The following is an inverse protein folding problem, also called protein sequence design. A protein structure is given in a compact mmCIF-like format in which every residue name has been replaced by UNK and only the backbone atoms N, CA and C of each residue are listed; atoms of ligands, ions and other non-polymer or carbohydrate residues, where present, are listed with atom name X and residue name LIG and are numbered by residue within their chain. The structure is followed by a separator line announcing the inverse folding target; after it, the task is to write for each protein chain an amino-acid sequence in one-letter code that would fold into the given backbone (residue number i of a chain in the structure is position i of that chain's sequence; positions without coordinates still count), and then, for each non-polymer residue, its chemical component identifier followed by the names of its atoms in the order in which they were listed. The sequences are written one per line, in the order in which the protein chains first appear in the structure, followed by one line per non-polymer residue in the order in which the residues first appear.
data_IF_211429372968
#
_entry.id   IF_211429372968
#
_cell.length_a   1.000
_cell.length_b   1.000
_cell.length_c   1.000
_cell.angle_alpha   90.00
_cell.angle_beta   90.00
_cell.angle_gamma   90.00
#
_symmetry.space_group_name_H-M   'P 1'
#
loop_
_entity.id
_entity.type
_entity.pdbx_description
1 polymer ?
#
# COMPACT_ATOMS: atom_id res chain seq x y z
N UNK A 1 7.35 6.93 3.39
CA UNK A 1 7.49 5.12 3.29
C UNK A 1 8.07 4.51 4.43
N UNK A 2 7.80 3.68 4.38
CA UNK A 2 8.34 2.79 5.83
C UNK A 2 9.06 1.67 5.44
N UNK A 3 9.78 0.97 6.23
CA UNK A 3 10.15 -0.20 6.47
C UNK A 3 9.31 -1.49 6.37
N UNK A 4 9.25 -2.74 6.46
CA UNK A 4 8.01 -3.57 6.88
C UNK A 4 8.05 -3.67 7.75
N UNK A 5 8.90 -3.34 8.75
CA UNK A 5 8.64 -3.54 10.33
C UNK A 5 7.88 -2.45 10.93
N UNK A 6 8.12 -1.37 9.96
CA UNK A 6 6.96 0.05 10.68
C UNK A 6 5.80 -0.16 9.78
N UNK A 7 5.64 -0.01 8.36
CA UNK A 7 4.31 -0.27 7.83
C UNK A 7 3.36 -1.35 8.57
N UNK A 8 3.84 -2.62 9.24
CA UNK A 8 3.19 -3.06 10.12
C UNK A 8 2.57 -2.62 11.15
N UNK A 9 3.59 -2.35 11.56
CA UNK A 9 3.15 -1.37 13.27
C UNK A 9 2.40 -0.47 12.99
N UNK A 10 2.74 0.22 11.25
CA UNK A 10 1.38 1.05 11.11
C UNK A 10 0.19 0.76 10.81
N UNK A 11 -0.07 0.10 10.03
CA UNK A 11 -1.17 -0.70 9.93
C UNK A 11 -1.69 -1.01 11.20
N UNK A 12 -1.20 -1.88 12.08
CA UNK A 12 -1.91 -2.38 13.01
C UNK A 12 -3.00 -1.38 13.97
N UNK A 13 -1.74 -0.16 14.17
CA UNK A 13 -1.95 1.18 14.19
C UNK A 13 -3.17 1.61 14.17
N UNK A 14 -2.89 2.16 12.78
CA UNK A 14 -4.30 2.43 11.85
C UNK A 14 -5.85 1.06 12.15
N UNK A 15 -5.70 0.34 12.01
CA UNK A 15 -6.77 -0.65 12.23
C UNK A 15 -7.16 -0.56 14.42
N UNK A 16 -6.00 -0.12 15.10
CA UNK A 16 -6.43 0.04 16.20
C UNK A 16 -7.26 1.29 16.79
N UNK A 17 -6.94 2.33 15.61
CA UNK A 17 -7.46 3.33 16.23
C UNK A 17 -8.85 3.81 15.62
N UNK A 18 -9.73 2.49 15.21
CA UNK A 18 -11.16 2.57 15.00
C UNK A 18 -11.42 3.29 13.45
N UNK A 19 -10.53 3.23 12.71
CA UNK A 19 -10.78 3.63 11.31
C UNK A 19 -11.68 2.61 10.70
N UNK A 20 -12.51 3.08 9.64
CA UNK A 20 -12.91 2.09 9.19
C UNK A 20 -13.04 1.19 7.52
N UNK A 21 -11.79 2.57 7.07
CA UNK A 21 -11.38 2.46 6.39
C UNK A 21 -9.59 2.79 6.08
N UNK A 22 -8.79 1.94 5.02
CA UNK A 22 -7.62 2.22 4.44
C UNK A 22 -7.61 3.03 3.31
N UNK A 23 -7.20 4.22 3.00
CA UNK A 23 -7.00 4.47 1.75
C UNK A 23 -5.17 4.72 1.78
N UNK A 24 -4.60 3.69 1.04
CA UNK A 24 -3.33 3.77 0.54
C UNK A 24 -2.75 3.64 -1.27
N UNK A 25 -1.66 4.21 -1.15
CA UNK A 25 -1.63 4.07 -2.47
C UNK A 25 -0.81 2.65 -2.93
N UNK A 26 -0.75 2.11 -4.14
CA UNK A 26 -0.48 1.19 -4.52
C UNK A 26 0.47 0.92 -6.11
N UNK A 27 1.03 -0.16 -6.22
CA UNK A 27 1.40 -0.57 -7.78
C UNK A 27 1.30 -1.93 -8.26
N UNK A 28 0.44 -2.23 -8.73
CA UNK A 28 -0.34 -3.45 -8.98
C UNK A 28 0.65 -4.41 -9.37
N UNK A 29 1.31 -3.46 -10.76
CA UNK A 29 2.47 -4.77 -11.40
C UNK A 29 3.85 -5.10 -10.69
N UNK A 30 3.95 -4.25 -9.34
CA UNK A 30 4.76 -4.85 -8.39
C UNK A 30 4.93 -6.40 -8.34
N UNK A 31 5.44 -7.03 -8.34
CA UNK A 31 5.47 -8.72 -8.59
C UNK A 31 5.82 -9.24 -6.81
N UNK A 32 7.00 -8.25 -6.15
CA UNK A 32 7.42 -8.34 -5.22
C UNK A 32 8.38 -7.42 -4.23
N UNK A 33 7.25 -7.04 -3.44
CA UNK A 33 8.02 -6.02 -2.54
C UNK A 33 9.42 -6.14 -1.90
N UNK A 34 10.16 -5.15 -1.95
CA UNK A 34 11.55 -4.88 -1.25
C UNK A 34 11.56 -4.57 -0.09
N UNK A 35 12.20 -4.76 1.56
CA UNK A 35 12.40 -4.10 2.29
C UNK A 35 12.96 -2.88 1.85
N UNK A 36 13.31 -1.77 2.64
CA UNK A 36 14.13 -0.50 2.81
C UNK A 36 13.88 -0.18 4.02
N UNK A 37 14.75 0.71 4.40
CA UNK A 37 15.39 1.70 5.45
C UNK A 37 14.07 2.32 5.50
N UNK A 38 13.61 2.80 6.63
CA UNK A 38 12.35 3.95 6.52
C UNK A 38 12.71 5.34 6.71
N UNK A 39 11.97 5.95 5.39
CA UNK A 39 12.31 7.04 4.73
C UNK A 39 12.90 6.93 3.36
N UNK A 40 13.36 5.96 2.90
CA UNK A 40 13.47 5.79 1.63
C UNK A 40 12.63 5.44 0.99
N UNK A 41 12.66 5.29 -0.37
CA UNK A 41 11.47 5.48 -1.31
C UNK A 41 11.46 3.64 -2.33
N UNK A 42 10.17 3.33 -2.47
CA UNK A 42 9.84 1.97 -3.49
C UNK A 42 8.46 1.74 -3.73
N UNK A 43 8.38 1.14 -5.17
CA UNK A 43 6.95 1.12 -5.52
C UNK A 43 6.64 0.15 -4.26
N UNK A 44 4.96 0.08 -4.06
CA UNK A 44 4.93 -1.31 -3.03
C UNK A 44 3.46 -1.87 -3.38
N UNK A 45 2.94 -3.08 -3.24
CA UNK A 45 1.67 -3.68 -3.84
C UNK A 45 1.46 -4.61 -2.53
N UNK A 46 0.02 -4.00 -1.46
CA UNK A 46 0.19 -4.13 -0.57
C UNK A 46 -0.76 -5.24 -0.27
N UNK A 47 -1.11 -6.28 -1.36
CA UNK A 47 -1.86 -7.61 -1.26
C UNK A 47 -0.52 -8.11 -1.62
N UNK A 48 0.39 -8.38 -1.63
CA UNK A 48 1.59 -8.95 -1.30
C UNK A 48 2.28 -9.48 -0.14
N UNK A 49 3.16 -10.22 0.19
CA UNK A 49 4.23 -10.50 1.28
C UNK A 49 5.00 -9.40 1.23
N UNK A 50 5.10 -8.59 2.96
CA UNK A 50 4.75 -9.36 3.72
C UNK A 50 3.59 -9.02 3.96
N UNK A 51 2.84 -8.33 3.55
CA UNK A 51 1.10 -7.23 4.06
C UNK A 51 0.25 -8.52 3.87
N UNK A 52 0.09 -8.97 2.53
CA UNK A 52 -1.19 -9.93 2.49
C UNK A 52 -2.16 -9.19 2.60
N UNK A 53 -2.56 -8.29 2.59
CA UNK A 53 -4.22 -7.37 2.74
C UNK A 53 -4.88 -8.04 1.60
N UNK A 54 -6.08 -8.32 1.66
CA UNK A 54 -7.05 -8.93 0.52
C UNK A 54 -6.91 -7.93 -1.08
N UNK A 55 -8.01 -8.45 -1.75
CA UNK A 55 -8.10 -7.46 -2.91
C UNK A 55 -8.48 -5.80 -2.45
N UNK A 56 -8.75 -5.11 -2.55
CA UNK A 56 -8.82 -3.60 -2.64
C UNK A 56 -10.19 -3.61 -3.04
N UNK A 57 -11.15 -3.09 -1.81
CA UNK A 57 -12.79 -2.90 -2.45
C UNK A 57 -12.98 -1.84 -3.37
N UNK A 58 -12.21 -0.84 -3.32
CA UNK A 58 -12.06 0.05 -4.54
C UNK A 58 -10.58 0.28 -4.86
N UNK A 59 -10.61 0.43 -6.18
CA UNK A 59 -9.41 0.95 -6.49
C UNK A 59 -9.36 2.08 -7.86
N UNK A 60 -8.46 3.49 -7.29
CA UNK A 60 -8.84 4.97 -8.09
C UNK A 60 -7.46 4.80 -9.04
N UNK A 61 -7.79 4.46 -10.22
CA UNK A 61 -6.31 5.05 -10.96
C UNK A 61 -6.11 6.77 -10.70
N UNK A 62 -4.77 6.80 -10.54
CA UNK A 62 -4.10 8.04 -10.21
C UNK A 62 -4.03 8.56 -11.86
N UNK A 63 -4.23 8.07 -12.87
CA UNK A 63 -3.85 8.81 -13.97
C UNK A 63 -2.57 9.56 -14.16
N UNK A 64 -1.24 8.77 -13.53
CA UNK A 64 -0.25 9.84 -13.68
C UNK A 64 0.36 9.34 -15.16
N UNK A 65 0.83 10.54 -15.76
CA UNK A 65 1.94 10.89 -17.05
C UNK A 65 2.35 10.82 -17.44
N UNK A 66 3.19 10.11 -15.85
CA UNK A 66 4.79 9.60 -15.58
C UNK A 66 4.60 8.10 -16.29
N UNK A 67 5.82 7.83 -17.09
CA UNK A 67 5.12 6.90 -18.21
C UNK A 67 6.01 5.06 -16.94
N UNK A 68 6.56 5.74 -15.48
CA UNK A 68 7.69 4.57 -14.70
C UNK A 68 5.94 4.32 -13.78
N UNK A 69 5.33 4.95 -13.87
CA UNK A 69 4.42 4.93 -12.48
C UNK A 69 2.65 4.90 -13.19
N UNK A 70 2.53 4.52 -14.19
CA UNK A 70 1.33 4.40 -15.13
C UNK A 70 0.43 3.61 -14.38
N UNK A 71 0.61 2.80 -13.23
CA UNK A 71 -0.07 1.79 -12.56
C UNK A 71 -0.73 2.17 -11.75
N UNK A 72 -0.07 3.45 -11.07
CA UNK A 72 -0.18 4.11 -9.88
C UNK A 72 -1.49 4.18 -9.31
N UNK A 73 -2.19 3.26 -8.09
CA UNK A 73 -3.57 3.74 -8.02
C UNK A 73 -3.51 4.21 -6.12
N UNK A 74 -4.71 4.74 -5.63
CA UNK A 74 -5.10 4.53 -4.67
C UNK A 74 -6.18 3.48 -4.46
N UNK A 75 -5.79 2.45 -3.55
CA UNK A 75 -6.49 1.13 -3.01
C UNK A 75 -6.87 1.30 -2.00
N UNK A 76 -8.19 1.30 -1.66
CA UNK A 76 -9.14 1.58 -0.29
C UNK A 76 -9.68 0.06 0.19
N UNK A 77 -9.51 -0.24 1.60
CA UNK A 77 -9.59 -1.63 2.15
C UNK A 77 -10.88 -0.87 3.08
N UNK A 78 -11.90 -1.88 3.79
CA UNK A 78 -12.47 -2.20 4.96
C UNK A 78 -11.27 -2.74 6.13
N UNK A 79 -11.05 -2.19 6.82
CA UNK A 79 -10.92 -2.25 8.18
C UNK A 79 -11.51 -3.07 9.49
N UNK A 80 -12.48 -3.15 9.52
CA UNK A 80 -13.93 -3.89 9.93
C UNK A 80 -15.34 -4.40 9.11
#
# INVERSE_FOLDING_TARGET
HLSFADARAALSNIARSGAGWLLATSFPSVIRNDDIVTGQWRPINLTLPPFNLPEPEQVIAENCNETEFVDKTLSLWSLG
#
